data_IF_740519726376
#
_entry.id   IF_740519726376
#
_cell.length_a   1.000
_cell.length_b   1.000
_cell.length_c   1.000
_cell.angle_alpha   90.00
_cell.angle_beta   90.00
_cell.angle_gamma   90.00
#
_symmetry.space_group_name_H-M   'P 1'
#
loop_
_entity.id
_entity.type
_entity.pdbx_description
1 polymer ?
#
# COMPACT_ATOMS: atom_id res chain seq x y z
N UNK A 1 3.83 -25.14 -13.32
CA UNK A 1 2.37 -25.82 -13.19
C UNK A 1 2.37 -26.23 -11.73
N UNK A 2 1.02 -26.40 -10.78
CA UNK A 2 0.96 -26.81 -9.73
C UNK A 2 0.41 -28.18 -10.19
N UNK A 3 1.18 -28.77 -8.76
CA UNK A 3 0.84 -30.32 -8.70
C UNK A 3 -0.30 -30.65 -8.25
N UNK A 4 -1.11 -32.00 -8.72
CA UNK A 4 -2.60 -32.01 -8.42
C UNK A 4 -2.54 -32.64 -7.24
N UNK A 5 -3.49 -31.76 -7.04
CA UNK A 5 -3.82 -31.95 -4.80
C UNK A 5 -3.99 -33.65 -4.45
N UNK A 6 -3.89 -33.64 -3.68
CA UNK A 6 -4.47 -35.23 -3.39
C UNK A 6 -5.63 -34.99 -1.77
N UNK A 7 -6.45 -35.92 -1.48
CA UNK A 7 -7.86 -35.34 -0.73
C UNK A 7 -6.37 -36.44 0.59
N UNK A 8 -6.82 -35.53 1.55
CA UNK A 8 -5.66 -36.21 2.57
C UNK A 8 -7.24 -36.48 3.65
N UNK A 9 -7.89 -36.09 3.94
CA UNK A 9 -8.99 -36.40 4.90
C UNK A 9 -10.48 -36.14 4.31
N UNK A 10 -11.73 -37.11 5.10
CA UNK A 10 -12.69 -36.87 3.93
C UNK A 10 -13.79 -35.76 5.75
N UNK A 11 -12.76 -35.53 6.12
CA UNK A 11 -13.99 -34.20 7.17
C UNK A 11 -14.03 -33.06 6.11
N UNK A 12 -15.46 -32.07 6.79
CA UNK A 12 -15.29 -31.17 6.02
C UNK A 12 -14.47 -29.86 5.37
N UNK A 13 -13.70 -29.93 6.34
CA UNK A 13 -12.69 -28.83 6.23
C UNK A 13 -11.58 -29.23 5.21
N UNK A 14 -11.29 -30.78 5.40
CA UNK A 14 -10.36 -31.55 4.41
C UNK A 14 -10.82 -31.31 3.03
N UNK A 15 -11.99 -31.81 2.81
CA UNK A 15 -12.87 -31.49 1.64
C UNK A 15 -13.02 -30.25 0.90
N UNK A 16 -12.75 -28.96 1.58
CA UNK A 16 -12.77 -27.77 0.96
C UNK A 16 -11.47 -27.35 0.85
N UNK A 17 -10.68 -27.84 1.41
CA UNK A 17 -9.46 -27.66 1.08
C UNK A 17 -8.89 -28.03 0.05
N UNK A 18 -9.69 -29.61 0.06
CA UNK A 18 -9.09 -30.57 -1.36
C UNK A 18 -9.81 -29.12 -2.57
N UNK A 19 -10.74 -29.06 -2.59
CA UNK A 19 -11.53 -28.47 -3.50
C UNK A 19 -10.85 -27.20 -3.96
N UNK A 20 -10.44 -26.54 -2.68
CA UNK A 20 -10.30 -25.42 -3.38
C UNK A 20 -8.39 -25.28 -4.26
N UNK A 21 -7.87 -26.08 -3.28
CA UNK A 21 -6.75 -26.60 -3.95
C UNK A 21 -6.66 -27.24 -5.94
N UNK A 22 -8.11 -28.26 -5.74
CA UNK A 22 -8.19 -28.33 -7.08
C UNK A 22 -8.42 -28.09 -8.18
N UNK A 23 -9.63 -26.93 -7.44
CA UNK A 23 -10.11 -25.63 -8.32
C UNK A 23 -8.57 -24.83 -9.27
N UNK A 24 -7.83 -24.39 -8.22
CA UNK A 24 -6.16 -23.94 -8.17
C UNK A 24 -5.37 -24.41 -9.42
N UNK A 25 -5.24 -25.40 -9.18
CA UNK A 25 -4.25 -26.73 -9.95
C UNK A 25 -5.31 -26.79 -11.53
N UNK A 26 -6.78 -26.88 -11.69
CA UNK A 26 -7.33 -26.95 -12.77
C UNK A 26 -7.02 -25.32 -13.64
N UNK A 27 -7.56 -24.48 -12.91
CA UNK A 27 -7.00 -23.48 -13.55
C UNK A 27 -5.84 -23.04 -14.15
N UNK A 28 -4.95 -23.67 -13.24
CA UNK A 28 -3.30 -23.46 -13.68
C UNK A 28 -3.20 -25.08 -14.93
N UNK A 29 -3.94 -25.48 -15.46
CA UNK A 29 -3.63 -26.26 -16.40
C UNK A 29 -4.21 -26.07 -17.83
N UNK A 30 -4.89 -24.90 -17.77
CA UNK A 30 -5.76 -24.30 -18.89
C UNK A 30 -4.63 -23.66 -19.88
N UNK A 31 -4.22 -24.51 -20.75
CA UNK A 31 -3.49 -24.14 -22.58
C UNK A 31 -3.70 -22.66 -22.38
N UNK A 32 -2.39 -22.08 -22.34
CA UNK A 32 -2.34 -20.64 -22.32
C UNK A 32 -2.91 -19.33 -21.95
N UNK A 33 -3.17 -19.90 -20.54
CA UNK A 33 -3.58 -19.37 -19.52
C UNK A 33 -3.51 -17.58 -19.43
N UNK A 34 -1.99 -17.61 -19.61
CA UNK A 34 -1.69 -16.35 -19.68
C UNK A 34 -2.12 -15.43 -20.44
N UNK A 35 -1.81 -16.11 -21.83
CA UNK A 35 -2.35 -15.39 -23.03
C UNK A 35 -4.06 -14.76 -22.93
N UNK A 36 -4.49 -15.84 -22.12
CA UNK A 36 -6.15 -15.69 -21.81
C UNK A 36 -6.10 -13.92 -21.18
N UNK A 37 -5.57 -14.56 -20.01
CA UNK A 37 -5.33 -13.32 -19.39
C UNK A 37 -4.80 -12.17 -19.58
N UNK A 38 -3.98 -12.01 -20.58
CA UNK A 38 -3.30 -11.13 -21.32
C UNK A 38 -4.52 -10.34 -22.49
N UNK A 39 -4.97 -11.04 -23.25
CA UNK A 39 -6.23 -10.94 -24.34
C UNK A 39 -7.34 -10.18 -23.37
N UNK A 40 -8.26 -11.17 -21.95
CA UNK A 40 -8.81 -10.39 -21.00
C UNK A 40 -8.47 -8.72 -20.36
N UNK A 41 -7.20 -8.78 -20.07
CA UNK A 41 -6.57 -7.53 -19.57
C UNK A 41 -6.40 -5.83 -20.59
N UNK A 42 -5.90 -6.70 -21.68
CA UNK A 42 -5.62 -5.40 -23.19
C UNK A 42 -7.62 -5.64 -23.57
N UNK A 43 -8.38 -6.30 -23.64
CA UNK A 43 -10.25 -6.39 -23.75
C UNK A 43 -10.23 -5.31 -23.04
N UNK A 44 -10.32 -5.50 -21.38
CA UNK A 44 -11.36 -4.51 -20.76
C UNK A 44 -10.27 -3.29 -20.68
N UNK A 45 -9.15 -3.25 -20.61
CA UNK A 45 -8.29 -1.58 -20.44
C UNK A 45 -8.09 -0.84 -21.73
N UNK A 46 -8.14 -1.22 -23.18
CA UNK A 46 -7.98 -0.80 -24.17
C UNK A 46 -9.33 -0.54 -25.25
N UNK A 47 -10.25 -1.79 -25.00
CA UNK A 47 -11.06 -1.65 -25.26
C UNK A 47 -12.68 -1.42 -25.12
N UNK A 48 -12.73 -1.78 -23.46
CA UNK A 48 -13.43 -1.56 -22.69
C UNK A 48 -13.10 0.07 -21.87
N UNK A 49 -12.35 0.81 -22.02
CA UNK A 49 -11.56 1.39 -20.93
C UNK A 49 -11.74 1.38 -19.54
N UNK A 50 -12.08 0.51 -19.26
CA UNK A 50 -12.13 -0.14 -17.84
C UNK A 50 -11.19 0.68 -17.01
N UNK A 51 -11.82 2.01 -15.86
CA UNK A 51 -10.33 2.28 -15.25
C UNK A 51 -10.25 1.27 -14.04
N UNK A 52 -11.01 0.52 -13.69
CA UNK A 52 -10.73 -0.23 -12.66
C UNK A 52 -10.61 -1.99 -13.25
N UNK A 53 -9.67 -2.75 -13.02
CA UNK A 53 -9.68 -4.54 -13.05
C UNK A 53 -9.12 -4.93 -11.22
N UNK A 54 -10.06 -6.11 -10.63
CA UNK A 54 -9.55 -6.76 -9.59
C UNK A 54 -9.55 -6.07 -8.12
N UNK A 55 -10.03 -4.56 -8.38
CA UNK A 55 -9.75 -3.47 -6.94
C UNK A 55 -8.82 -3.04 -7.37
N UNK A 56 -8.17 -3.10 -8.24
CA UNK A 56 -6.76 -1.74 -8.60
C UNK A 56 -7.85 -0.57 -9.79
N UNK A 57 -7.62 0.93 -9.07
CA UNK A 57 -7.58 1.44 -9.91
C UNK A 57 -6.31 1.85 -10.80
N UNK A 58 -6.62 1.99 -12.60
CA UNK A 58 -5.91 2.17 -13.36
C UNK A 58 -5.39 4.06 -13.59
N UNK A 59 -4.69 3.97 -13.14
CA UNK A 59 -4.53 5.66 -13.11
C UNK A 59 -3.56 5.85 -14.14
N UNK A 60 -3.18 7.33 -14.66
CA UNK A 60 -2.34 8.33 -15.36
C UNK A 60 -0.71 7.67 -14.97
N UNK A 61 -0.37 7.66 -16.17
CA UNK A 61 1.46 7.62 -16.08
C UNK A 61 1.91 5.86 -15.39
N UNK A 62 0.67 5.43 -15.95
CA UNK A 62 1.10 3.77 -15.58
C UNK A 62 0.43 3.52 -14.29
N UNK A 63 0.30 4.43 -13.39
CA UNK A 63 0.20 4.44 -11.68
C UNK A 63 -0.72 2.94 -12.05
N UNK A 64 -1.07 2.23 -10.40
CA UNK A 64 -1.92 1.60 -9.93
C UNK A 64 -2.15 2.26 -8.85
N UNK A 65 -3.29 2.49 -8.57
CA UNK A 65 -3.64 2.29 -7.00
C UNK A 65 -4.43 1.24 -6.51
N UNK A 66 -5.01 0.94 -5.28
CA UNK A 66 -5.60 0.09 -4.53
C UNK A 66 -7.14 1.05 -4.77
N UNK A 67 -7.72 -0.08 -4.43
CA UNK A 67 -8.94 0.69 -4.27
C UNK A 67 -9.43 0.71 -2.43
N UNK A 68 -9.19 1.68 -1.92
CA UNK A 68 -9.11 1.96 -0.95
C UNK A 68 -11.11 2.41 -0.81
N UNK A 69 -11.79 1.87 -0.99
CA UNK A 69 -13.33 1.73 -0.61
C UNK A 69 -13.52 3.25 0.82
N UNK A 70 -13.62 4.09 0.78
CA UNK A 70 -13.46 5.09 2.25
C UNK A 70 -15.15 5.09 2.22
N UNK A 71 -15.99 4.49 1.96
CA UNK A 71 -17.32 4.48 2.56
C UNK A 71 -17.88 3.12 3.31
N UNK A 72 -17.72 2.36 3.12
CA UNK A 72 -18.33 1.28 4.12
C UNK A 72 -17.40 -0.43 4.67
N UNK A 73 -16.29 0.13 3.98
CA UNK A 73 -15.14 -1.32 4.23
C UNK A 73 -14.94 -1.60 5.97
N UNK A 74 -14.34 -3.06 6.06
CA UNK A 74 -14.13 -3.17 7.32
C UNK A 74 -12.68 -2.64 7.93
N UNK A 75 -11.97 -1.94 6.82
CA UNK A 75 -10.61 -1.51 7.02
C UNK A 75 -11.06 0.17 7.95
N UNK A 76 -11.87 1.06 6.92
CA UNK A 76 -12.57 2.06 7.93
C UNK A 76 -13.07 2.06 9.49
N UNK A 77 -13.78 0.48 9.42
CA UNK A 77 -14.05 0.34 10.94
C UNK A 77 -12.68 -0.23 11.94
N UNK A 78 -12.10 -0.09 11.83
CA UNK A 78 -10.79 -0.46 12.46
C UNK A 78 -9.67 0.88 12.63
N UNK A 79 -9.72 2.21 11.84
CA UNK A 79 -9.47 3.08 11.94
C UNK A 79 -9.11 3.88 13.55
N UNK A 80 -11.00 4.26 13.78
CA UNK A 80 -10.96 4.35 15.69
C UNK A 80 -10.36 3.77 16.46
N UNK A 81 -10.25 2.40 16.06
CA UNK A 81 -9.57 1.44 17.06
C UNK A 81 -8.15 1.47 17.60
N UNK A 82 -7.40 1.75 16.13
CA UNK A 82 -6.26 2.32 15.66
C UNK A 82 -5.66 3.75 16.14
N UNK A 83 -6.76 4.39 16.00
CA UNK A 83 -6.16 5.66 16.50
C UNK A 83 -6.48 5.58 18.25
N UNK A 84 -7.54 5.07 18.66
CA UNK A 84 -7.49 4.98 20.42
C UNK A 84 -6.21 4.20 20.90
N UNK A 85 -5.84 2.86 19.96
CA UNK A 85 -5.10 2.33 20.55
C UNK A 85 -3.02 3.03 20.72
N UNK A 86 -2.83 3.81 20.02
CA UNK A 86 -1.82 4.59 20.28
C UNK A 86 -1.85 6.21 20.61
N UNK A 87 -3.34 6.31 20.93
CA UNK A 87 -3.26 7.42 22.07
C UNK A 87 -3.18 6.77 23.44
N UNK A 88 -3.56 5.73 23.44
CA UNK A 88 -3.19 5.10 25.00
C UNK A 88 -1.90 4.67 25.10
N UNK A 89 -1.11 4.23 23.92
CA UNK A 89 0.41 3.87 23.99
C UNK A 89 1.23 5.77 24.16
N UNK A 90 0.46 6.84 23.49
CA UNK A 90 1.24 7.67 23.74
C UNK A 90 1.10 8.36 25.17
N UNK A 91 0.07 8.08 25.82
CA UNK A 91 -0.68 8.69 27.01
C UNK A 91 0.35 7.48 28.04
N UNK A 92 0.46 6.33 27.63
CA UNK A 92 1.47 5.56 28.31
C UNK A 92 3.23 6.20 28.42
N UNK A 93 3.30 6.19 27.39
CA UNK A 93 5.56 6.91 27.31
C UNK A 93 4.94 8.33 26.67
N UNK A 94 4.73 9.08 27.17
CA UNK A 94 4.88 10.84 27.14
C UNK A 94 6.04 11.35 26.68
N UNK A 95 6.18 11.78 25.34
CA UNK A 95 7.11 12.01 24.82
C UNK A 95 7.85 11.40 24.35
N UNK A 96 7.55 10.02 24.56
CA UNK A 96 8.86 9.04 23.72
C UNK A 96 7.95 8.15 22.90
N UNK A 97 6.76 8.19 22.45
CA UNK A 97 6.06 7.78 21.21
C UNK A 97 6.56 8.58 20.09
N UNK A 98 6.79 8.27 18.92
CA UNK A 98 6.87 8.89 17.58
C UNK A 98 5.71 8.22 16.45
N UNK A 99 4.76 8.83 15.74
CA UNK A 99 4.21 8.21 15.03
C UNK A 99 4.54 8.80 13.62
N UNK A 100 4.35 7.92 12.61
CA UNK A 100 5.06 8.44 11.23
C UNK A 100 3.60 7.40 10.29
N UNK A 101 2.97 7.82 9.74
CA UNK A 101 2.09 6.93 8.82
C UNK A 101 2.59 7.68 7.14
N UNK A 102 2.86 6.40 6.62
CA UNK A 102 3.13 6.94 5.02
C UNK A 102 2.06 7.06 4.41
N UNK A 103 1.95 8.19 3.90
CA UNK A 103 0.05 8.48 2.93
C UNK A 103 0.62 7.31 1.56
N UNK A 104 -0.60 7.10 1.07
CA UNK A 104 -0.93 6.29 -0.31
C UNK A 104 -0.40 6.73 -1.23
N UNK A 105 -0.01 6.33 -2.17
CA UNK A 105 0.51 6.81 -3.56
C UNK A 105 -0.43 7.93 -3.71
N UNK A 106 -1.97 7.11 -3.98
CA UNK A 106 -3.34 8.21 -4.41
C UNK A 106 -3.35 9.45 -4.08
N UNK A 107 -2.95 9.65 -2.79
CA UNK A 107 -2.30 11.15 -1.72
C UNK A 107 -1.27 11.76 -1.76
N UNK A 108 -0.36 11.35 -2.50
CA UNK A 108 0.55 11.65 -2.74
C UNK A 108 0.73 12.40 -4.95
N UNK A 109 -0.11 12.12 -5.69
CA UNK A 109 -0.60 11.71 -6.93
C UNK A 109 -1.80 11.67 -6.84
N UNK A 110 -2.53 12.64 -6.57
CA UNK A 110 -4.02 12.66 -7.04
C UNK A 110 -4.61 12.82 -8.53
N UNK A 111 -3.89 13.89 -9.02
CA UNK A 111 -3.79 14.01 -10.19
C UNK A 111 -3.88 12.70 -11.61
N UNK A 112 -2.73 11.60 -10.91
CA UNK A 112 -2.70 10.31 -11.37
C UNK A 112 -4.00 9.29 -11.28
N UNK A 113 -4.80 9.42 -9.94
CA UNK A 113 -5.95 8.97 -9.68
C UNK A 113 -7.57 9.10 -10.84
N UNK A 114 -8.60 7.97 -11.42
CA UNK A 114 -9.38 8.36 -12.03
C UNK A 114 -10.10 8.80 -11.20
N UNK A 115 -10.46 10.18 -12.02
CA UNK A 115 -11.83 11.20 -11.72
C UNK A 115 -13.16 10.77 -11.09
N UNK A 116 -13.33 10.70 -9.80
CA UNK A 116 -14.38 10.36 -8.96
C UNK A 116 -13.84 8.54 -8.59
N UNK A 117 -12.93 8.60 -8.44
CA UNK A 117 -12.17 7.19 -7.53
C UNK A 117 -13.35 7.31 -6.07
N UNK A 118 -13.43 6.37 -5.82
CA UNK A 118 -14.20 6.55 -4.30
C UNK A 118 -12.77 6.13 -3.46
N UNK A 119 -12.31 6.95 -2.97
CA UNK A 119 -11.02 6.81 -2.44
C UNK A 119 -11.46 7.73 -0.56
N UNK A 120 -10.33 6.84 -0.06
CA UNK A 120 -10.53 7.40 1.70
C UNK A 120 -9.99 8.86 1.76
N UNK A 121 -10.95 9.59 2.05
CA UNK A 121 -10.16 11.04 2.42
C UNK A 121 -8.80 11.31 3.74
N UNK A 122 -7.46 10.93 3.04
CA UNK A 122 -6.67 10.40 4.03
C UNK A 122 -6.54 11.55 4.71
N UNK A 123 -5.85 12.67 3.71
CA UNK A 123 -5.75 13.81 4.38
C UNK A 123 -6.08 14.75 5.42
N UNK A 124 -7.83 14.17 5.39
CA UNK A 124 -8.26 14.11 7.14
C UNK A 124 -8.39 13.18 7.85
N UNK A 125 -7.95 12.37 7.78
CA UNK A 125 -7.81 11.05 8.40
C UNK A 125 -6.85 11.23 9.42
N UNK A 126 -5.08 11.64 8.81
CA UNK A 126 -3.94 11.75 8.86
C UNK A 126 -4.02 13.06 9.97
N UNK A 127 -4.85 14.44 9.67
CA UNK A 127 -5.11 15.30 10.47
C UNK A 127 -5.95 15.41 11.71
N UNK A 128 -6.74 14.37 11.51
CA UNK A 128 -7.63 13.99 12.74
C UNK A 128 -6.60 12.93 13.75
N UNK A 129 -5.85 11.99 12.75
CA UNK A 129 -4.55 11.24 13.95
C UNK A 129 -3.29 12.19 14.54
N UNK A 130 -2.84 13.16 13.63
CA UNK A 130 -1.60 14.12 14.38
C UNK A 130 -2.12 14.53 15.55
N UNK A 131 -3.56 14.91 15.63
CA UNK A 131 -4.34 15.92 17.00
C UNK A 131 -4.27 14.42 17.59
N UNK A 132 -4.61 13.70 17.91
CA UNK A 132 -5.18 13.12 18.65
C UNK A 132 -3.78 12.18 19.32
N UNK A 133 -2.93 12.17 18.74
CA UNK A 133 -1.14 11.89 19.04
C UNK A 133 -0.97 12.81 19.82
N UNK A 134 -0.87 13.73 19.44
CA UNK A 134 0.05 15.16 20.52
C UNK A 134 -1.12 15.50 21.42
N UNK A 135 -2.20 15.45 21.11
CA UNK A 135 -2.96 15.73 22.43
C UNK A 135 -3.00 14.66 23.63
N UNK A 136 -2.66 13.09 23.26
CA UNK A 136 -2.36 11.67 23.77
C UNK A 136 -0.62 12.04 24.46
N UNK A 137 0.51 12.93 24.10
CA UNK A 137 1.56 12.86 24.37
C UNK A 137 2.75 12.62 23.67
N UNK A 138 2.07 12.26 22.62
CA UNK A 138 3.24 11.68 21.57
C UNK A 138 3.91 12.14 20.25
N UNK A 139 4.18 12.57 19.63
CA UNK A 139 4.61 13.05 18.54
C UNK A 139 4.26 12.42 17.06
N UNK A 140 3.94 13.11 16.29
CA UNK A 140 3.55 12.90 14.99
C UNK A 140 4.46 13.31 14.04
N UNK A 141 4.96 12.48 12.95
CA UNK A 141 5.89 13.02 11.93
C UNK A 141 5.06 12.92 10.82
N UNK A 142 4.55 14.20 10.28
CA UNK A 142 3.86 14.21 8.66
C UNK A 142 4.98 14.05 7.80
N UNK A 143 4.99 13.19 6.85
CA UNK A 143 5.85 13.03 5.34
C UNK A 143 5.33 13.32 4.67
N UNK A 144 3.66 13.71 4.67
CA UNK A 144 3.13 14.00 3.34
C UNK A 144 3.67 15.49 2.95
N UNK A 145 3.90 16.41 3.36
CA UNK A 145 4.77 17.87 2.49
C UNK A 145 6.22 17.17 1.67
N UNK A 146 7.09 16.35 2.24
CA UNK A 146 8.26 16.03 2.49
C UNK A 146 7.73 14.92 0.95
N UNK A 147 7.30 14.18 0.88
CA UNK A 147 6.78 13.21 -0.10
C UNK A 147 6.41 14.20 -1.20
N UNK A 148 5.48 14.83 -1.02
CA UNK A 148 4.90 16.11 -2.44
C UNK A 148 5.74 16.84 -3.02
N UNK A 149 6.57 17.21 -2.27
CA UNK A 149 8.11 17.85 -2.75
C UNK A 149 8.96 16.74 -3.57
N UNK A 150 9.08 16.44 -3.58
CA UNK A 150 9.87 15.18 -4.44
C UNK A 150 9.26 14.41 -5.25
N UNK A 151 7.50 14.84 -5.24
CA UNK A 151 7.00 13.57 -6.26
C UNK A 151 7.38 13.51 -7.52
N UNK A 152 7.91 14.17 -8.21
CA UNK A 152 8.78 14.19 -9.74
C UNK A 152 9.97 13.24 -9.75
N UNK A 153 10.22 12.83 -8.13
CA UNK A 153 11.12 11.53 -8.57
C UNK A 153 10.67 10.45 -8.62
N UNK A 154 11.20 9.57 -8.95
CA UNK A 154 10.57 7.51 -8.71
C UNK A 154 10.44 7.52 -7.23
N UNK A 155 9.40 8.26 -6.25
CA UNK A 155 9.82 7.63 -4.51
C UNK A 155 8.16 6.84 -4.47
N UNK A 156 7.41 6.61 -5.47
CA UNK A 156 6.18 5.14 -5.58
C UNK A 156 6.40 4.46 -6.19
N UNK A 157 5.95 3.02 -6.19
CA UNK A 157 6.12 1.96 -7.38
C UNK A 157 4.85 2.46 -8.21
N UNK A 158 4.93 2.15 -9.70
CA UNK A 158 3.43 2.72 -10.02
C UNK A 158 2.52 1.24 -10.41
N UNK A 159 3.25 -0.16 -10.03
CA UNK A 159 2.40 -0.98 -10.28
C UNK A 159 2.38 -1.76 -8.60
N UNK A 160 2.83 -0.90 -7.82
CA UNK A 160 2.87 -1.93 -6.04
C UNK A 160 2.51 -0.09 -5.69
N UNK A 161 1.63 -0.68 -4.51
CA UNK A 161 1.25 0.36 -3.20
C UNK A 161 2.23 0.87 -2.47
N UNK A 162 3.20 0.07 -2.29
CA UNK A 162 4.87 0.61 -2.02
C UNK A 162 5.49 1.93 -2.53
N UNK A 163 5.54 2.59 -1.73
CA UNK A 163 6.55 3.64 -1.81
C UNK A 163 7.98 2.90 -2.20
N UNK A 164 9.29 3.32 -2.81
CA UNK A 164 10.53 3.22 -3.31
C UNK A 164 11.24 3.07 -1.74
N UNK A 165 12.79 2.72 -2.02
CA UNK A 165 13.66 3.34 -1.61
C UNK A 165 14.18 4.66 -1.39
N UNK A 166 13.33 4.92 -1.94
CA UNK A 166 13.86 6.57 -2.43
C UNK A 166 13.04 7.58 -1.59
N UNK A 167 11.46 7.47 -1.62
CA UNK A 167 10.56 7.70 -0.89
C UNK A 167 11.18 7.30 0.37
N UNK A 168 11.56 6.12 0.95
CA UNK A 168 11.65 6.10 1.98
C UNK A 168 12.88 6.53 2.76
N UNK A 169 13.51 7.12 2.08
CA UNK A 169 14.45 7.80 2.66
C UNK A 169 14.48 9.44 2.68
N UNK A 170 13.72 9.86 1.72
CA UNK A 170 12.94 11.43 2.20
C UNK A 170 12.46 11.07 3.60
N UNK A 171 11.54 10.44 3.48
CA UNK A 171 10.66 10.22 5.55
C UNK A 171 12.09 10.17 6.38
N UNK A 172 12.76 8.83 6.34
CA UNK A 172 13.91 8.69 7.19
C UNK A 172 14.77 10.41 7.32
N UNK A 173 14.93 10.80 6.50
CA UNK A 173 15.86 12.13 7.05
C UNK A 173 14.95 12.93 7.40
N UNK A 174 13.30 13.21 7.70
CA UNK A 174 12.42 14.03 7.87
C UNK A 174 12.78 13.52 9.75
N UNK A 175 12.41 11.82 9.87
CA UNK A 175 12.50 11.34 11.14
C UNK A 175 13.84 11.93 11.76
N UNK A 176 14.52 11.83 11.24
CA UNK A 176 16.32 11.92 11.73
C UNK A 176 15.93 13.83 12.10
N UNK A 177 15.76 14.53 11.14
CA UNK A 177 15.30 16.38 11.62
C UNK A 177 14.48 15.89 12.63
N UNK A 178 13.65 15.55 13.02
CA UNK A 178 12.58 15.76 14.23
C UNK A 178 13.05 15.51 15.29
N UNK A 179 13.84 14.27 15.14
CA UNK A 179 14.41 13.54 16.76
C UNK A 179 15.89 14.26 16.77
N UNK A 180 16.33 15.39 15.90
CA UNK A 180 17.98 15.70 15.98
C UNK A 180 18.72 14.48 16.10
N UNK A 181 18.76 13.59 14.88
CA UNK A 181 19.35 12.74 14.82
C UNK A 181 19.96 13.38 13.21
N UNK A 182 21.64 12.78 13.27
CA UNK A 182 22.32 12.62 11.91
C UNK A 182 21.82 11.49 11.11
N UNK A 183 21.21 12.34 10.01
CA UNK A 183 20.72 11.24 8.84
C UNK A 183 22.17 10.48 8.07
N UNK A 184 22.07 9.30 8.08
CA UNK A 184 23.01 8.51 7.29
C UNK A 184 22.83 9.15 5.85
N UNK A 185 24.52 9.50 4.91
CA UNK A 185 24.61 9.83 4.01
C UNK A 185 25.46 8.77 2.51
N UNK A 186 24.54 8.41 2.19
CA UNK A 186 24.39 7.45 1.35
C UNK A 186 25.91 8.21 0.27
N UNK A 187 26.33 9.72 0.28
CA UNK A 187 27.48 9.84 -0.75
C UNK A 187 28.95 9.54 0.05
N UNK A 188 28.84 9.13 0.83
CA UNK A 188 30.51 8.66 1.60
C UNK A 188 30.45 7.16 1.46
N UNK A 189 29.26 6.44 1.73
CA UNK A 189 29.29 5.28 1.63
C UNK A 189 29.52 4.40 0.02
N UNK A 190 30.11 3.07 -0.22
CA UNK A 190 30.45 2.35 -1.44
C UNK A 190 28.89 2.16 -1.89
N UNK A 191 28.05 2.66 -2.99
CA UNK A 191 27.31 1.88 -3.81
C UNK A 191 27.53 0.05 -4.56
N UNK A 192 26.90 -0.58 -3.47
CA UNK A 192 26.93 -1.74 -4.24
C UNK A 192 25.71 -1.99 -5.49
N UNK A 193 25.70 -1.79 -6.85
CA UNK A 193 24.62 -2.54 -7.92
C UNK A 193 25.10 -4.44 -7.84
N UNK A 194 23.52 -4.70 -8.38
CA UNK A 194 23.40 -6.08 -8.25
C UNK A 194 22.72 -5.54 -9.58
N UNK A 195 23.46 -6.11 -10.54
CA UNK A 195 22.76 -6.35 -11.94
C UNK A 195 22.26 -7.80 -12.19
N UNK A 196 20.91 -7.82 -12.61
CA UNK A 196 20.01 -9.24 -12.67
C UNK A 196 18.50 -9.38 -11.76
N UNK A 197 18.38 -8.31 -11.06
CA UNK A 197 16.91 -8.90 -10.40
C UNK A 197 15.91 -8.31 -11.06
#
# INVERSE_FOLDING_TARGET
>A
LSQRPSLSSVSADGLNKFFTAYTKYVKDQVVGRDNWVALQSTVETKVMQKEQSGGILLGKQHMMFPRTSGLVSSETRTLPKNTAALEALCQRYPGKVNVMLVPAASAIYPENVPAGAPLLDEDSYLDSLSDAVQAAGGRFVDVRQTLTAHKDEYIYYRTDHHWTSTGAYYAYKLLCDTLALTPFDPSVHTVLTADGF
#
